data_IF_689807566677
#
_entry.id   IF_689807566677
#
_cell.length_a   1.000
_cell.length_b   1.000
_cell.length_c   1.000
_cell.angle_alpha   90.00
_cell.angle_beta   90.00
_cell.angle_gamma   90.00
#
_symmetry.space_group_name_H-M   'P 1'
#
loop_
_entity.id
_entity.type
_entity.pdbx_description
1 polymer ?
#
# COMPACT_ATOMS: atom_id res chain seq x y z
N UNK A 1 -3.75 3.67 -13.50
CA UNK A 1 -3.41 2.30 -12.92
C UNK A 1 -4.67 0.86 -13.21
N UNK A 2 -5.64 1.05 -12.43
CA UNK A 2 -6.52 0.28 -12.74
C UNK A 2 -6.41 -0.16 -14.36
N UNK A 3 -6.52 0.31 -15.35
CA UNK A 3 -6.25 -0.18 -16.92
C UNK A 3 -5.01 -0.52 -17.18
N UNK A 4 -3.95 -0.38 -16.24
CA UNK A 4 -2.70 -0.99 -16.87
C UNK A 4 -2.35 -2.47 -16.35
N UNK A 5 -3.51 -3.11 -16.07
CA UNK A 5 -3.34 -4.86 -15.21
C UNK A 5 -3.45 -5.77 -16.81
N UNK A 6 -2.56 -6.34 -16.66
CA UNK A 6 -1.86 -7.17 -17.82
C UNK A 6 -1.67 -6.50 -19.08
N UNK A 7 -1.03 -4.78 -19.04
CA UNK A 7 -0.96 -4.52 -19.79
C UNK A 7 0.61 -3.80 -21.04
N UNK A 8 1.20 -3.49 -19.17
CA UNK A 8 2.34 -2.95 -19.07
C UNK A 8 3.31 -2.95 -17.51
N UNK A 9 4.20 -3.68 -17.08
CA UNK A 9 4.41 -3.50 -15.81
C UNK A 9 4.05 -1.80 -15.05
N UNK A 10 3.86 -1.45 -13.53
CA UNK A 10 3.57 -0.49 -12.56
C UNK A 10 4.73 -0.41 -11.85
N UNK A 11 5.10 0.56 -12.39
CA UNK A 11 6.77 0.98 -11.60
C UNK A 11 6.19 1.87 -10.39
N UNK A 12 6.62 1.32 -8.96
CA UNK A 12 6.03 2.30 -7.67
C UNK A 12 7.52 2.05 -7.07
N UNK A 13 7.61 2.99 -6.25
CA UNK A 13 8.52 3.38 -5.45
C UNK A 13 8.57 4.04 -4.26
N UNK A 14 8.88 3.85 -2.62
CA UNK A 14 8.70 4.94 -1.74
C UNK A 14 9.84 6.24 -1.90
N UNK A 15 9.26 7.31 -1.39
CA UNK A 15 9.53 8.53 -1.26
C UNK A 15 9.59 9.04 0.02
N UNK A 16 10.26 10.23 0.46
CA UNK A 16 10.34 10.39 1.73
C UNK A 16 11.14 12.16 1.63
N UNK A 17 11.10 12.47 0.84
CA UNK A 17 11.85 13.53 0.34
C UNK A 17 11.76 14.27 -0.89
N UNK A 18 11.68 15.66 -0.89
CA UNK A 18 11.98 16.36 -2.13
C UNK A 18 12.94 15.83 -3.18
N UNK A 19 13.96 15.43 -3.18
CA UNK A 19 15.15 15.49 -4.13
C UNK A 19 14.62 13.84 -4.86
N UNK A 20 13.85 12.95 -4.26
CA UNK A 20 14.09 11.38 -4.25
C UNK A 20 12.34 12.08 -5.14
N UNK A 21 11.36 12.48 -4.52
CA UNK A 21 10.03 13.23 -5.15
C UNK A 21 10.51 13.30 -6.79
N UNK A 22 11.33 14.51 -6.95
CA UNK A 22 11.69 15.04 -8.37
C UNK A 22 12.31 14.24 -9.13
N UNK A 23 12.66 13.15 -8.86
CA UNK A 23 13.55 12.28 -9.50
C UNK A 23 12.68 11.04 -9.99
N UNK A 24 12.31 10.81 -9.30
CA UNK A 24 10.79 9.65 -9.32
C UNK A 24 10.13 9.49 -9.86
N UNK A 25 9.58 11.11 -9.87
CA UNK A 25 8.60 11.44 -10.79
C UNK A 25 8.52 11.22 -12.04
N UNK A 26 9.72 11.12 -13.07
CA UNK A 26 9.75 11.11 -14.09
C UNK A 26 10.10 9.23 -14.52
N UNK A 27 9.63 8.37 -13.74
CA UNK A 27 9.70 7.39 -14.19
C UNK A 27 8.75 6.25 -12.94
N UNK A 28 8.17 6.68 -11.94
CA UNK A 28 7.32 6.00 -11.03
C UNK A 28 5.86 6.18 -11.84
N UNK A 29 4.73 5.23 -11.40
CA UNK A 29 3.65 4.95 -12.01
C UNK A 29 3.04 5.93 -10.67
N UNK A 30 3.09 5.44 -9.32
CA UNK A 30 2.88 5.35 -8.52
C UNK A 30 4.55 5.85 -7.30
N UNK A 31 4.33 6.81 -6.29
CA UNK A 31 4.90 7.00 -5.22
C UNK A 31 4.09 6.77 -3.77
N UNK A 32 4.54 6.12 -3.12
CA UNK A 32 4.30 5.96 -1.76
C UNK A 32 5.03 6.81 -0.34
N UNK A 33 4.70 7.40 -0.35
CA UNK A 33 5.10 7.69 0.97
C UNK A 33 4.77 6.79 2.32
N UNK A 34 5.92 5.87 2.38
CA UNK A 34 5.77 4.56 3.27
C UNK A 34 5.82 4.92 4.35
N UNK A 35 5.22 4.44 5.51
CA UNK A 35 5.57 4.05 6.93
C UNK A 35 6.76 3.03 7.15
N UNK A 36 7.24 2.63 6.52
CA UNK A 36 8.60 2.35 6.45
C UNK A 36 9.86 3.25 6.54
N UNK A 37 9.22 4.54 6.06
CA UNK A 37 10.67 5.81 6.39
C UNK A 37 10.83 5.67 8.00
N UNK A 38 10.48 5.02 9.10
CA UNK A 38 10.31 4.96 10.61
C UNK A 38 11.45 3.67 10.43
N UNK A 39 11.99 3.01 9.62
CA UNK A 39 12.84 2.10 9.91
C UNK A 39 14.23 2.77 9.18
N UNK A 40 13.59 3.22 7.85
CA UNK A 40 14.87 3.60 6.75
C UNK A 40 15.38 4.97 7.11
N UNK A 41 14.75 6.22 7.60
CA UNK A 41 15.40 7.15 8.28
C UNK A 41 15.18 7.58 9.42
N UNK A 42 14.65 6.60 10.41
CA UNK A 42 14.64 7.16 11.36
C UNK A 42 15.34 6.21 12.21
N UNK A 43 15.60 5.32 11.91
CA UNK A 43 16.29 3.97 12.60
C UNK A 43 15.47 3.16 13.66
N UNK A 44 14.30 3.46 13.40
CA UNK A 44 13.14 2.84 14.45
C UNK A 44 13.31 0.87 14.30
N UNK A 45 12.68 0.51 14.96
CA UNK A 45 12.68 -1.12 15.11
C UNK A 45 11.55 -1.58 14.45
N UNK A 46 10.79 -0.04 13.82
CA UNK A 46 9.34 -1.05 13.81
C UNK A 46 8.33 -0.11 13.51
N UNK A 47 7.93 -0.15 12.21
CA UNK A 47 6.84 1.09 11.80
C UNK A 47 5.59 1.63 12.40
N UNK A 48 5.58 0.91 13.62
CA UNK A 48 4.22 1.02 14.39
C UNK A 48 4.77 2.68 15.20
N UNK A 49 6.18 2.53 15.14
CA UNK A 49 6.67 3.56 15.83
C UNK A 49 5.86 4.83 15.24
N UNK A 50 5.92 4.88 14.23
CA UNK A 50 5.69 6.15 12.82
C UNK A 50 4.46 7.01 13.33
N UNK A 51 4.74 8.12 13.76
CA UNK A 51 2.94 9.21 13.87
C UNK A 51 2.55 9.63 13.20
N UNK A 52 1.57 9.70 12.71
CA UNK A 52 0.50 10.16 11.57
C UNK A 52 1.13 11.81 10.71
N UNK A 53 1.43 12.61 12.23
CA UNK A 53 1.89 13.43 11.81
C UNK A 53 3.51 14.19 11.16
N UNK A 54 4.35 13.06 11.69
CA UNK A 54 5.52 12.48 10.98
C UNK A 54 5.53 12.71 9.34
N UNK A 55 4.63 11.27 9.03
CA UNK A 55 4.13 10.87 7.81
C UNK A 55 3.85 12.50 7.21
N UNK A 56 2.67 12.93 7.61
CA UNK A 56 1.82 14.07 6.81
C UNK A 56 3.09 15.18 6.70
N UNK A 57 4.19 15.31 7.10
CA UNK A 57 5.57 16.41 7.16
C UNK A 57 5.87 15.85 5.89
N UNK A 58 5.88 14.72 5.85
CA UNK A 58 7.10 13.67 4.28
C UNK A 58 6.16 14.11 3.12
N UNK A 59 4.85 13.39 3.35
CA UNK A 59 3.86 13.21 2.31
C UNK A 59 3.54 14.99 1.89
N UNK A 60 3.68 15.92 2.86
CA UNK A 60 3.97 17.22 1.72
C UNK A 60 5.01 17.71 1.53
N UNK A 61 6.20 17.46 1.86
CA UNK A 61 7.47 17.93 0.93
C UNK A 61 7.25 16.59 -0.24
N UNK A 62 6.61 15.36 -0.64
CA UNK A 62 6.80 14.41 -1.18
C UNK A 62 5.82 15.08 -2.07
N UNK A 63 4.22 15.22 -1.88
CA UNK A 63 3.78 15.80 -3.14
C UNK A 63 3.79 17.48 -4.04
N UNK A 64 4.68 18.14 -3.06
CA UNK A 64 5.08 19.33 -3.49
C UNK A 64 5.64 19.67 -5.30
N UNK A 65 5.92 18.55 -4.95
CA UNK A 65 7.56 18.01 -6.19
C UNK A 65 7.08 17.30 -7.01
N UNK A 66 5.81 16.60 -6.31
CA UNK A 66 5.33 15.35 -8.19
C UNK A 66 4.26 15.77 -8.81
N UNK A 67 4.65 15.49 -10.28
CA UNK A 67 3.64 16.21 -10.72
C UNK A 67 2.66 15.28 -12.01
N UNK A 68 3.33 14.15 -11.98
CA UNK A 68 2.54 13.16 -13.11
C UNK A 68 2.36 11.39 -12.13
N UNK A 69 3.28 11.29 -10.86
CA UNK A 69 2.90 9.66 -10.60
C UNK A 69 1.79 10.15 -9.18
N UNK A 70 1.05 8.95 -9.20
CA UNK A 70 -0.16 8.94 -8.07
C UNK A 70 1.10 8.93 -6.93
N UNK A 71 0.68 9.83 -5.97
CA UNK A 71 1.11 10.09 -4.56
C UNK A 71 0.21 8.76 -3.57
N UNK A 72 0.61 8.12 -3.06
CA UNK A 72 -0.24 7.44 -1.81
C UNK A 72 0.34 7.49 -1.09
N UNK A 73 -0.37 8.01 0.36
CA UNK A 73 0.03 8.13 1.68
C UNK A 73 -0.26 6.68 2.54
N UNK A 74 0.80 6.16 3.00
CA UNK A 74 0.05 4.96 3.80
C UNK A 74 -0.03 5.57 5.34
N UNK A 75 -0.97 4.57 5.85
CA UNK A 75 -1.72 5.40 6.72
C UNK A 75 -0.94 4.28 7.74
N UNK A 76 -0.09 4.90 9.26
CA UNK A 76 0.26 4.62 10.25
C UNK A 76 -0.66 3.34 11.10
N UNK A 77 0.17 2.55 11.50
CA UNK A 77 -0.54 1.91 12.24
C UNK A 77 -1.41 2.39 13.62
N UNK A 78 -2.39 1.83 13.93
CA UNK A 78 -3.93 2.33 14.80
C UNK A 78 -4.68 3.54 14.50
N UNK A 79 -4.22 3.96 13.21
CA UNK A 79 -5.11 5.25 12.41
C UNK A 79 -6.35 4.86 11.49
N UNK A 80 -6.70 3.25 11.62
CA UNK A 80 -7.55 3.13 11.00
C UNK A 80 -8.64 1.61 11.51
N UNK A 81 -8.31 1.96 12.81
CA UNK A 81 -8.90 1.18 13.91
C UNK A 81 -10.05 0.68 13.95
N UNK A 82 -10.84 1.43 13.08
CA UNK A 82 -12.48 1.36 12.20
C UNK A 82 -12.99 2.62 11.18
N UNK A 83 -14.02 1.80 10.36
CA UNK A 83 -13.96 2.87 9.54
C UNK A 83 -14.42 4.31 9.86
N UNK A 84 -14.61 4.76 10.83
CA UNK A 84 -15.27 6.25 11.05
C UNK A 84 -13.84 6.74 11.19
N UNK A 85 -13.00 6.28 12.55
CA UNK A 85 -11.39 6.48 12.85
C UNK A 85 -10.92 6.77 11.39
N UNK A 86 -10.58 5.76 10.44
CA UNK A 86 -10.10 5.61 9.44
C UNK A 86 -10.56 6.68 8.08
N UNK A 87 -11.51 6.82 8.13
CA UNK A 87 -12.33 7.99 7.43
C UNK A 87 -11.93 9.50 8.03
N UNK A 88 -12.01 9.89 8.98
CA UNK A 88 -11.68 10.94 9.93
C UNK A 88 -10.37 11.35 9.35
N UNK A 89 -9.40 10.10 9.67
CA UNK A 89 -7.69 10.74 9.39
C UNK A 89 -8.05 10.67 8.02
N UNK A 90 -7.73 10.03 7.05
CA UNK A 90 -7.56 9.70 5.87
C UNK A 90 -8.55 11.25 5.42
N UNK A 91 -8.96 11.82 5.46
CA UNK A 91 -9.78 13.14 5.10
C UNK A 91 -8.70 13.94 5.94
N UNK A 92 -8.51 13.88 6.80
CA UNK A 92 -7.54 14.91 7.32
C UNK A 92 -6.11 14.61 6.68
N UNK A 93 -5.64 13.49 6.44
CA UNK A 93 -4.71 13.19 5.36
C UNK A 93 -4.41 13.90 3.82
N UNK A 94 -5.78 13.48 3.36
CA UNK A 94 -5.80 13.93 1.85
C UNK A 94 -6.14 16.00 1.59
N UNK A 95 -6.53 15.82 2.69
CA UNK A 95 -6.64 17.74 2.82
C UNK A 95 -5.74 18.47 3.18
N UNK A 96 -4.45 17.72 4.06
CA UNK A 96 -3.34 18.50 4.50
C UNK A 96 -2.28 18.79 3.45
N UNK A 97 -2.34 17.33 2.27
CA UNK A 97 -1.36 16.75 1.83
C UNK A 97 -1.41 17.03 0.28
N UNK A 98 -2.46 16.86 0.21
CA UNK A 98 -2.92 16.69 -1.26
C UNK A 98 -2.69 15.57 -1.93
N UNK A 99 -2.12 14.19 -1.03
CA UNK A 99 -1.93 12.90 -1.86
C UNK A 99 -3.19 12.37 -2.38
N UNK A 100 -3.18 11.61 -3.49
CA UNK A 100 -4.29 11.32 -4.34
C UNK A 100 -4.92 10.57 -3.94
N UNK A 101 -4.49 9.32 -2.90
CA UNK A 101 -5.38 7.73 -1.97
C UNK A 101 -4.28 7.80 -1.02
N UNK A 102 -5.25 7.00 -0.43
CA UNK A 102 -4.32 5.96 0.98
C UNK A 102 -3.77 4.65 1.05
N UNK A 103 -3.05 4.62 2.00
CA UNK A 103 -2.89 2.68 1.41
C UNK A 103 -3.62 2.41 3.07
N UNK A 104 -3.66 0.73 3.08
CA UNK A 104 -4.40 0.14 4.47
C UNK A 104 -3.92 -1.71 4.54
N UNK A 105 -2.91 -2.02 5.27
CA UNK A 105 -2.67 -3.07 5.69
C UNK A 105 -3.62 -3.61 6.33
N UNK A 106 -4.36 -5.16 5.57
CA UNK A 106 -4.78 -6.24 6.04
C UNK A 106 -5.86 -6.68 5.01
N UNK A 107 -6.08 -7.78 5.45
CA UNK A 107 -6.97 -8.77 4.92
C UNK A 107 -8.81 -8.54 5.47
N UNK A 108 -9.46 -9.56 4.80
CA UNK A 108 -10.61 -9.68 4.62
C UNK A 108 -11.28 -8.58 6.25
N UNK A 109 -10.81 -8.87 7.24
CA UNK A 109 -10.91 -8.02 7.79
C UNK A 109 -11.12 -6.24 8.11
N UNK A 110 -10.29 -5.57 6.94
CA UNK A 110 -10.99 -4.53 6.96
C UNK A 110 -11.51 -3.97 5.39
N UNK A 111 -12.11 -4.96 5.46
CA UNK A 111 -13.49 -4.81 3.83
C UNK A 111 -14.46 -3.81 4.26
N UNK A 112 -14.93 -3.93 5.84
CA UNK A 112 -15.75 -2.51 5.93
C UNK A 112 -15.13 -1.37 5.93
N UNK A 113 -13.86 -1.30 6.44
CA UNK A 113 -12.98 0.17 6.62
C UNK A 113 -13.04 0.51 5.31
N UNK A 114 -12.47 -0.16 4.36
CA UNK A 114 -12.06 0.10 3.20
C UNK A 114 -13.12 0.13 2.30
N UNK A 115 -14.31 -0.65 2.26
CA UNK A 115 -15.78 0.11 1.24
C UNK A 115 -16.17 1.59 2.02
N UNK A 116 -15.94 1.46 3.61
CA UNK A 116 -16.72 2.66 3.76
C UNK A 116 -15.42 3.91 3.05
N UNK A 117 -14.42 4.14 3.26
CA UNK A 117 -13.61 5.23 2.44
C UNK A 117 -13.68 5.34 1.56
N UNK A 118 -13.94 4.25 0.21
CA UNK A 118 -14.56 4.18 -1.13
C UNK A 118 -15.77 4.74 -1.02
N UNK A 119 -16.64 4.67 -0.86
CA UNK A 119 -17.78 5.01 -0.43
C UNK A 119 -18.05 6.23 -0.68
N UNK A 120 -16.94 6.89 0.43
CA UNK A 120 -16.30 8.30 0.66
C UNK A 120 -15.93 9.05 0.19
N UNK A 121 -15.54 8.54 -1.93
CA UNK A 121 -14.61 9.36 -2.61
C UNK A 121 -12.76 9.09 -2.21
N UNK A 122 -12.84 8.17 -0.65
CA UNK A 122 -11.16 8.16 -0.56
C UNK A 122 -10.98 6.92 -1.58
N UNK A 123 -9.83 7.39 -2.68
CA UNK A 123 -8.96 6.27 -3.43
C UNK A 123 -8.35 5.16 -2.38
N UNK A 124 -7.94 4.15 -2.83
CA UNK A 124 -7.65 2.90 -1.40
C UNK A 124 -6.91 1.87 -2.09
N UNK A 125 -5.64 1.81 -1.86
CA UNK A 125 -4.64 0.66 -2.28
C UNK A 125 -4.72 -0.31 -1.00
N UNK A 126 -5.10 -1.29 -1.49
CA UNK A 126 -5.09 -2.73 -0.21
C UNK A 126 -3.11 -3.46 0.12
N UNK A 127 -3.47 -3.84 1.03
CA UNK A 127 -1.90 -5.07 1.21
C UNK A 127 -2.23 -5.94 1.88
N UNK A 128 -1.89 -7.24 1.21
CA UNK A 128 -1.86 -8.19 1.70
C UNK A 128 -0.47 -9.04 1.76
N UNK A 129 -0.44 -10.22 2.34
CA UNK A 129 0.90 -11.03 2.81
C UNK A 129 1.36 -10.66 3.69
N UNK A 130 2.62 -10.34 3.85
CA UNK A 130 3.18 -9.81 5.13
C UNK A 130 2.86 -8.45 5.18
N UNK A 131 2.56 -8.25 6.69
CA UNK A 131 1.51 -7.11 7.07
C UNK A 131 3.48 -6.36 8.40
N UNK A 132 3.83 -5.51 7.66
CA UNK A 132 4.97 -4.88 8.56
C UNK A 132 4.07 -4.38 10.15
N UNK A 133 2.98 -3.74 9.84
CA UNK A 133 2.15 -3.11 11.26
C UNK A 133 1.48 -3.91 12.43
N UNK A 134 1.51 -5.11 11.82
CA UNK A 134 0.78 -6.32 12.95
C UNK A 134 2.02 -7.27 13.12
N UNK A 135 2.90 -7.88 11.89
CA UNK A 135 3.73 -8.96 12.22
C UNK A 135 4.71 -8.95 13.25
N UNK A 136 4.87 -9.57 13.80
CA UNK A 136 6.23 -9.76 15.10
C UNK A 136 7.22 -10.02 14.13
N UNK A 137 7.65 -10.61 12.97
CA UNK A 137 8.51 -11.56 12.45
C UNK A 137 8.20 -11.17 10.97
N UNK A 138 9.10 -10.89 10.39
CA UNK A 138 9.56 -10.85 8.86
C UNK A 138 9.82 -11.97 8.08
N UNK A 139 8.82 -13.02 7.92
CA UNK A 139 9.09 -14.38 7.47
C UNK A 139 7.86 -14.26 5.90
N UNK A 140 9.08 -15.08 5.08
CA UNK A 140 8.28 -15.49 3.85
C UNK A 140 6.54 -16.03 4.33
N UNK A 141 5.38 -15.42 3.41
CA UNK A 141 4.11 -15.99 3.66
C UNK A 141 3.97 -16.96 2.83
N UNK A 142 2.35 -17.86 3.19
CA UNK A 142 1.81 -18.55 2.44
C UNK A 142 2.99 -19.99 1.87
N UNK A 143 3.49 -20.35 2.77
CA UNK A 143 4.32 -21.52 3.13
C UNK A 143 3.45 -22.79 3.04
N UNK A 144 2.31 -22.55 3.79
CA UNK A 144 1.42 -23.90 3.92
C UNK A 144 0.29 -23.54 3.45
N UNK A 145 -1.07 -24.72 3.39
CA UNK A 145 -2.13 -24.53 2.67
C UNK A 145 -3.10 -23.96 3.00
N UNK A 146 -3.11 -23.54 5.02
CA UNK A 146 -3.54 -22.69 5.54
C UNK A 146 -3.52 -21.35 5.27
N UNK A 147 -2.37 -20.99 5.15
CA UNK A 147 -1.47 -19.67 5.03
C UNK A 147 -1.94 -19.05 3.61
N UNK A 148 -1.57 -20.12 2.55
CA UNK A 148 -2.31 -19.58 1.16
C UNK A 148 -3.45 -19.13 0.38
N UNK A 149 -4.49 -20.04 1.08
CA UNK A 149 -5.77 -20.31 1.39
C UNK A 149 -6.87 -18.58 2.13
N UNK A 150 -6.04 -18.59 2.98
CA UNK A 150 -6.25 -17.07 4.22
C UNK A 150 -6.38 -16.16 3.57
N UNK A 151 -4.26 -16.36 2.72
CA UNK A 151 -3.84 -14.97 1.96
C UNK A 151 -4.72 -14.72 0.35
N UNK A 152 -5.28 -15.63 -0.33
CA UNK A 152 -5.73 -15.69 -1.47
C UNK A 152 -7.22 -15.18 -1.51
N UNK A 153 -7.69 -15.62 -0.08
CA UNK A 153 -9.39 -15.03 0.22
C UNK A 153 -9.22 -14.05 0.67
N UNK A 154 -7.88 -13.56 1.66
CA UNK A 154 -8.16 -11.67 1.84
C UNK A 154 -7.85 -10.93 0.66
N UNK A 155 -7.30 -11.63 -0.43
CA UNK A 155 -7.19 -10.87 -1.27
C UNK A 155 -8.12 -10.52 -2.48
N UNK A 156 -8.77 -11.57 -2.66
CA UNK A 156 -10.16 -11.64 -3.25
C UNK A 156 -11.19 -10.43 -2.87
N UNK A 157 -11.08 -10.91 -1.41
CA UNK A 157 -12.37 -9.91 -0.69
C UNK A 157 -11.90 -8.70 -0.85
N UNK A 158 -10.54 -7.98 -0.64
CA UNK A 158 -10.08 -6.65 -0.53
C UNK A 158 -10.28 -5.76 -1.89
N UNK A 159 -10.24 -7.08 -2.85
CA UNK A 159 -10.25 -6.40 -4.73
C UNK A 159 -11.79 -6.50 -5.02
N UNK A 160 -12.81 -7.14 -3.97
CA UNK A 160 -14.48 -6.82 -4.08
C UNK A 160 -14.71 -5.40 -3.83
N UNK A 161 -13.66 -4.83 -3.16
CA UNK A 161 -14.43 -3.80 -2.25
C UNK A 161 -14.00 -2.39 -3.33
N UNK A 162 -13.40 -2.61 -4.27
CA UNK A 162 -13.19 -1.48 -5.44
C UNK A 162 -11.90 -0.89 -5.02
N UNK A 163 -10.95 -1.48 -4.54
CA UNK A 163 -9.51 -0.68 -4.32
C UNK A 163 -9.08 -0.98 -5.48
N UNK A 164 -8.07 0.42 -5.63
CA UNK A 164 -7.32 0.74 -7.20
C UNK A 164 -6.20 -0.24 -7.40
N UNK A 165 -5.27 -0.77 -6.16
CA UNK A 165 -4.24 -1.54 -6.48
C UNK A 165 -3.82 -2.44 -5.17
N UNK A 166 -3.45 -3.29 -5.19
CA UNK A 166 -3.31 -4.56 -3.99
C UNK A 166 -1.94 -4.81 -3.87
N UNK A 167 -0.86 -4.50 -3.24
CA UNK A 167 0.43 -4.84 -2.61
C UNK A 167 0.09 -6.15 -2.08
N UNK A 168 1.28 -7.02 -2.45
CA UNK A 168 1.01 -8.66 -2.05
C UNK A 168 3.22 -8.44 -1.15
N UNK A 169 3.17 -8.53 -0.38
CA UNK A 169 4.28 -8.94 0.36
C UNK A 169 5.21 -9.69 0.97
N UNK A 170 5.86 -10.12 0.56
CA UNK A 170 6.66 -11.34 0.97
C UNK A 170 6.04 -12.37 1.21
N UNK A 171 5.63 -12.64 -0.31
CA UNK A 171 4.66 -14.15 -0.39
C UNK A 171 5.37 -14.97 -1.60
N UNK A 172 5.22 -16.43 -1.27
CA UNK A 172 5.58 -17.31 -1.89
C UNK A 172 4.92 -17.11 -3.89
N UNK A 173 6.25 -17.23 -4.41
CA UNK A 173 6.12 -16.59 -5.61
C UNK A 173 4.87 -17.35 -6.68
N UNK A 174 4.38 -18.47 -6.58
CA UNK A 174 3.10 -19.40 -6.64
C UNK A 174 1.86 -18.90 -6.40
N UNK A 175 1.91 -18.22 -5.10
CA UNK A 175 0.16 -18.20 -4.15
C UNK A 175 0.11 -16.54 -4.90
N UNK A 176 1.31 -15.92 -5.11
CA UNK A 176 1.77 -14.58 -5.88
C UNK A 176 1.13 -14.41 -7.22
N UNK A 177 1.44 -15.09 -7.90
CA UNK A 177 1.12 -15.56 -9.03
C UNK A 177 -0.54 -15.60 -9.46
N UNK A 178 -1.01 -17.17 -8.87
CA UNK A 178 -2.32 -17.47 -8.32
C UNK A 178 -3.13 -16.57 -8.39
N UNK A 179 -3.15 -15.11 -6.82
CA UNK A 179 -3.75 -14.04 -6.98
C UNK A 179 -3.91 -13.07 -8.08
N UNK A 180 -2.48 -12.71 -8.53
CA UNK A 180 -2.67 -11.87 -9.43
C UNK A 180 -3.44 -12.42 -10.91
N UNK A 181 -3.66 -13.74 -10.95
CA UNK A 181 -4.14 -14.07 -12.32
C UNK A 181 -5.88 -14.03 -11.94
N UNK A 182 -6.04 -14.46 -10.36
CA UNK A 182 -7.71 -14.65 -10.17
C UNK A 182 -8.10 -13.31 -10.09
N UNK A 183 -7.59 -12.67 -9.65
CA UNK A 183 -8.69 -11.18 -9.28
C UNK A 183 -8.08 -9.97 -10.31
N UNK A 184 -9.46 -9.10 -10.68
CA UNK A 184 -9.30 -8.18 -11.67
C UNK A 184 -8.37 -6.86 -11.16
N UNK A 185 -8.17 -6.59 -9.90
CA UNK A 185 -7.39 -5.70 -9.17
C UNK A 185 -5.70 -5.94 -9.74
N UNK A 186 -5.39 -4.87 -9.98
CA UNK A 186 -3.36 -4.59 -10.22
C UNK A 186 -3.15 -5.20 -9.02
N UNK A 187 -2.08 -5.99 -9.48
CA UNK A 187 -1.43 -5.97 -8.22
C UNK A 187 0.32 -5.43 -8.03
N UNK A 188 0.75 -5.23 -7.05
CA UNK A 188 1.85 -4.62 -6.63
C UNK A 188 2.85 -5.69 -6.12
N UNK A 189 4.00 -6.70 -6.30
CA UNK A 189 4.38 -7.58 -5.66
C UNK A 189 5.72 -6.43 -4.87
N UNK A 190 6.20 -6.90 -3.38
CA UNK A 190 7.46 -6.70 -2.96
C UNK A 190 8.06 -8.08 -2.33
N UNK A 191 8.66 -8.20 -2.68
CA UNK A 191 10.02 -9.77 -2.26
C UNK A 191 8.56 -10.67 -3.06
N UNK A 192 7.71 -10.78 -3.45
CA UNK A 192 6.54 -12.23 -3.85
C UNK A 192 7.15 -12.45 -5.24
N UNK A 193 6.62 -11.55 -6.55
CA UNK A 193 6.29 -12.36 -7.73
C UNK A 193 6.63 -11.50 -8.83
N UNK A 194 7.87 -11.77 -9.82
CA UNK A 194 7.95 -10.91 -10.88
C UNK A 194 6.46 -11.25 -12.10
N UNK A 195 5.68 -12.18 -11.59
CA UNK A 195 4.26 -12.20 -12.02
C UNK A 195 3.17 -11.32 -11.76
N UNK A 196 3.40 -10.15 -10.36
CA UNK A 196 2.13 -9.05 -10.60
C UNK A 196 2.71 -8.20 -11.48
N UNK A 197 1.57 -7.28 -11.54
CA UNK A 197 1.03 -6.39 -12.35
C UNK A 197 2.13 -5.39 -12.34
N UNK A 198 2.57 -5.28 -11.24
CA UNK A 198 3.67 -4.12 -10.64
C UNK A 198 4.86 -4.66 -9.97
N UNK A 199 5.74 -3.31 -9.39
CA UNK A 199 6.64 -4.03 -7.84
C UNK A 199 6.75 -2.76 -7.61
N UNK A 200 7.03 -3.03 -5.76
CA UNK A 200 6.83 -2.15 -5.62
C UNK A 200 8.87 -2.18 -4.25
N UNK A 201 9.51 -0.79 -4.45
CA UNK A 201 11.10 -0.84 -3.90
C UNK A 201 10.61 -0.04 -2.50
N UNK A 202 11.23 -0.16 -1.32
CA UNK A 202 11.85 0.62 -0.18
C UNK A 202 12.68 1.60 -0.41
N UNK A 203 13.51 2.41 -0.21
CA UNK A 203 14.30 3.30 -0.96
C UNK A 203 14.91 4.12 0.61
#
# INVERSE_FOLDING_TARGET
IFKSKGKKPIVCLTAYSKPFAEILDKYCDIILVGDSLGMTLYGMNTTKEVKIDTMILHAKAVKKFVNRSLVVFDMPYKTYSNKFTAYKNAKKILKLTSCDAVKLEGGKKEVDTIKYLIAKGIPVMGHVGLLPQTSKNFKLQGQNSIQKKKILNDAIAISKTGVFAIVIECVVESLAKEITETITTPTIGIGASKHCDGQILVI
#
